data_IF_130125391205
#
_entry.id   IF_130125391205
#
_cell.length_a   1.000
_cell.length_b   1.000
_cell.length_c   1.000
_cell.angle_alpha   90.00
_cell.angle_beta   90.00
_cell.angle_gamma   90.00
#
_symmetry.space_group_name_H-M   'P 1'
#
loop_
_entity.id
_entity.type
_entity.pdbx_description
1 polymer ?
#
# COMPACT_ATOMS: atom_id res chain seq x y z
N UNK A 1 4.88 11.51 -5.00
CA UNK A 1 5.85 10.76 -6.17
C UNK A 1 5.47 9.52 -6.44
N UNK A 2 5.49 8.64 -5.46
CA UNK A 2 6.02 7.12 -5.05
C UNK A 2 4.75 6.41 -5.69
N UNK A 3 3.53 6.75 -5.53
CA UNK A 3 2.47 6.63 -5.96
C UNK A 3 2.23 6.90 -7.65
N UNK A 4 3.29 7.74 -8.31
CA UNK A 4 3.48 7.52 -9.45
C UNK A 4 4.00 6.84 -10.48
N UNK A 5 5.03 6.00 -9.23
CA UNK A 5 6.02 5.93 -10.00
C UNK A 5 5.76 4.13 -10.95
N UNK A 6 4.29 3.86 -11.00
CA UNK A 6 3.97 2.83 -11.80
C UNK A 6 3.27 3.09 -13.09
N UNK A 7 3.05 4.81 -13.64
CA UNK A 7 2.43 5.23 -14.61
C UNK A 7 2.93 4.76 -15.82
N UNK A 8 4.65 4.63 -15.86
CA UNK A 8 4.90 4.01 -17.08
C UNK A 8 4.89 2.22 -17.16
N UNK A 9 4.36 1.88 -16.40
CA UNK A 9 4.05 0.89 -16.39
C UNK A 9 2.83 0.31 -16.84
N UNK A 10 1.87 1.51 -16.56
CA UNK A 10 -0.06 1.43 -16.82
C UNK A 10 0.35 2.31 -18.21
N UNK A 11 1.16 2.58 -18.74
CA UNK A 11 1.19 3.19 -19.92
C UNK A 11 1.85 2.31 -20.98
N UNK A 12 2.61 1.53 -20.73
CA UNK A 12 2.44 0.34 -21.44
C UNK A 12 1.76 -0.81 -21.77
N UNK A 13 1.12 -1.16 -20.68
CA UNK A 13 -0.38 -1.78 -20.54
C UNK A 13 -1.52 -0.99 -21.48
N UNK A 14 -1.48 -0.10 -21.61
CA UNK A 14 -2.83 0.56 -22.08
C UNK A 14 -1.94 0.64 -23.51
N UNK A 15 -1.29 0.79 -23.88
CA UNK A 15 -0.28 0.64 -25.39
C UNK A 15 -0.76 -0.05 -25.63
N UNK A 16 -0.36 -1.14 -25.08
CA UNK A 16 -0.37 -2.90 -25.59
C UNK A 16 -1.58 -3.30 -25.73
N UNK A 17 -2.19 -2.93 -24.63
CA UNK A 17 -3.79 -3.65 -24.63
C UNK A 17 -3.52 -5.30 -23.68
N UNK A 18 -2.10 -5.24 -23.20
CA UNK A 18 -1.97 -6.25 -22.25
C UNK A 18 -1.46 -6.08 -20.91
N UNK A 19 -1.57 -6.88 -20.02
CA UNK A 19 -0.49 -7.43 -19.17
C UNK A 19 0.61 -7.63 -18.73
N UNK A 20 1.69 -8.39 -20.13
CA UNK A 20 2.65 -8.36 -20.19
C UNK A 20 3.35 -8.83 -19.01
N UNK A 21 2.74 -10.21 -18.55
CA UNK A 21 3.41 -10.40 -17.35
C UNK A 21 3.33 -9.50 -16.18
N UNK A 22 3.28 -8.35 -15.98
CA UNK A 22 2.83 -7.35 -14.83
C UNK A 22 1.62 -8.11 -13.75
N UNK A 23 2.20 -7.90 -12.11
CA UNK A 23 1.22 -8.44 -10.77
C UNK A 23 0.56 -7.29 -10.94
N UNK A 24 -0.31 -7.96 -10.10
CA UNK A 24 -1.12 -6.79 -10.07
C UNK A 24 -1.11 -6.77 -8.37
N UNK A 25 -1.00 -7.80 -7.44
CA UNK A 25 -0.80 -7.91 -6.45
C UNK A 25 0.12 -6.57 -5.57
N UNK A 26 1.10 -5.89 -5.98
CA UNK A 26 1.25 -4.49 -5.46
C UNK A 26 0.51 -3.52 -5.32
N UNK A 27 -0.32 -3.12 -6.28
CA UNK A 27 -1.45 -2.18 -6.37
C UNK A 27 -2.40 -2.76 -5.57
N UNK A 28 -2.80 -4.50 -5.02
CA UNK A 28 -4.35 -4.66 -4.16
C UNK A 28 -3.55 -4.59 -2.86
N UNK A 29 -2.40 -4.66 -2.61
CA UNK A 29 -1.76 -4.39 -1.27
C UNK A 29 -1.52 -3.10 -1.03
N UNK A 30 -1.14 -2.10 -2.13
CA UNK A 30 -1.22 -0.51 -1.64
C UNK A 30 -2.40 0.39 -1.80
N UNK A 31 -3.41 -0.26 -2.16
CA UNK A 31 -4.90 0.14 -1.74
C UNK A 31 -5.03 -0.36 -0.32
N UNK A 32 -5.35 -1.98 0.24
CA UNK A 32 -5.48 -1.75 1.29
C UNK A 32 -4.62 -1.01 2.01
N UNK A 33 -3.21 -1.22 1.92
CA UNK A 33 -2.44 -0.13 3.05
C UNK A 33 -3.02 1.34 3.26
N UNK A 34 -3.77 2.19 2.00
CA UNK A 34 -4.34 3.76 2.13
C UNK A 34 -5.36 3.50 3.35
N UNK A 35 -6.59 2.38 2.86
CA UNK A 35 -7.79 2.00 3.19
C UNK A 35 -7.59 1.89 4.95
N UNK A 36 -6.17 0.86 5.34
CA UNK A 36 -5.88 1.01 6.55
C UNK A 36 -5.74 2.32 7.03
N UNK A 37 -4.58 2.94 6.76
CA UNK A 37 -3.98 4.11 6.97
C UNK A 37 -5.02 5.75 7.21
N UNK A 38 -6.03 5.70 6.24
CA UNK A 38 -7.16 6.34 5.82
C UNK A 38 -8.12 5.84 7.31
N UNK A 39 -8.13 4.61 7.85
CA UNK A 39 -9.35 4.11 9.18
C UNK A 39 -8.37 4.88 9.83
N UNK A 40 -7.61 4.30 10.69
CA UNK A 40 -6.45 4.86 11.47
C UNK A 40 -6.27 6.39 11.72
N UNK A 41 -6.15 7.06 10.85
CA UNK A 41 -6.61 8.46 11.09
C UNK A 41 -7.73 9.18 11.59
N UNK A 42 -8.95 8.51 10.52
CA UNK A 42 -10.11 8.77 11.39
C UNK A 42 -10.53 8.36 12.61
N UNK A 43 -10.12 7.17 13.07
CA UNK A 43 -10.08 6.74 14.41
C UNK A 43 -9.24 7.46 15.46
N UNK A 44 -8.25 8.10 15.04
CA UNK A 44 -7.26 8.83 15.77
C UNK A 44 -7.68 10.18 15.87
N UNK A 45 -8.93 11.02 15.00
CA UNK A 45 -9.18 12.62 15.11
C UNK A 45 -8.44 13.49 15.16
N UNK A 46 -7.09 13.69 15.91
CA UNK A 46 -6.26 14.60 16.19
C UNK A 46 -5.27 14.57 15.16
N UNK A 47 -5.05 15.99 14.27
CA UNK A 47 -3.65 16.32 13.82
C UNK A 47 -3.48 15.07 12.77
N UNK A 48 -3.72 14.25 12.03
CA UNK A 48 -3.59 13.21 10.80
C UNK A 48 -4.56 13.64 9.84
N UNK A 49 -4.70 14.74 9.43
CA UNK A 49 -5.16 15.32 8.03
C UNK A 49 -4.44 14.87 7.12
N UNK A 50 -2.87 15.08 7.20
CA UNK A 50 -1.74 14.63 5.95
C UNK A 50 -1.78 13.35 6.09
N UNK A 51 -2.59 12.16 7.03
CA UNK A 51 -2.48 10.95 6.61
C UNK A 51 -3.56 10.74 5.50
N UNK A 52 -4.84 11.25 5.91
CA UNK A 52 -6.04 11.33 5.52
C UNK A 52 -6.00 11.40 3.54
N UNK A 53 -5.03 12.53 3.49
CA UNK A 53 -5.05 13.05 2.46
C UNK A 53 -3.81 12.28 1.40
N UNK A 54 -3.03 11.96 1.82
CA UNK A 54 -2.12 11.33 1.10
C UNK A 54 -2.86 9.48 0.83
N UNK A 55 -3.34 9.12 1.95
CA UNK A 55 -3.79 7.70 1.08
C UNK A 55 -5.04 7.41 0.55
N UNK A 56 -5.85 9.22 0.58
CA UNK A 56 -7.07 9.55 -0.14
C UNK A 56 -6.81 9.20 -2.00
N UNK A 57 -5.64 9.86 -1.47
CA UNK A 57 -5.09 9.96 -3.07
C UNK A 57 -3.97 8.62 -3.74
N UNK A 58 -3.53 8.19 -2.50
CA UNK A 58 -2.95 6.87 -3.06
C UNK A 58 -4.03 5.84 -3.11
N UNK A 59 -5.14 6.00 -2.18
CA UNK A 59 -6.75 4.93 -2.70
C UNK A 59 -7.22 5.15 -3.96
N UNK A 60 -7.19 6.46 -4.68
CA UNK A 60 -7.96 7.29 -6.00
C UNK A 60 -6.55 6.80 -7.09
N UNK A 61 -5.39 6.69 -7.04
CA UNK A 61 -4.25 6.09 -7.92
C UNK A 61 -4.26 4.41 -7.84
N UNK A 62 -4.23 4.26 -6.83
CA UNK A 62 -4.53 2.82 -6.86
C UNK A 62 -5.58 2.12 -7.74
N UNK A 63 -6.19 2.15 -7.41
CA UNK A 63 -7.79 2.08 -8.05
C UNK A 63 -7.65 2.24 -9.53
N UNK A 64 -6.83 3.06 -9.64
CA UNK A 64 -6.92 3.70 -11.19
C UNK A 64 -6.48 2.68 -11.71
N UNK A 65 -4.90 2.32 -11.08
CA UNK A 65 -4.48 1.08 -11.88
C UNK A 65 -5.32 -0.10 -11.71
N UNK A 66 -5.80 0.07 -10.72
CA UNK A 66 -6.38 -1.77 -10.58
C UNK A 66 -7.68 -1.89 -11.65
N UNK A 67 -8.49 -0.64 -12.10
CA UNK A 67 -8.95 -0.74 -13.29
C UNK A 67 -8.82 -0.86 -14.43
N UNK A 68 -7.23 -0.10 -15.13
CA UNK A 68 -7.00 -0.41 -16.09
C UNK A 68 -6.17 -1.75 -16.07
N UNK A 69 -5.50 -2.12 -15.25
CA UNK A 69 -5.07 -3.50 -14.96
C UNK A 69 -6.24 -4.62 -15.17
N UNK A 70 -7.47 -4.56 -14.75
CA UNK A 70 -8.51 -5.53 -14.68
C UNK A 70 -8.84 -5.29 -16.37
N UNK A 71 -9.02 -4.21 -16.83
CA UNK A 71 -9.26 -3.91 -18.35
C UNK A 71 -8.54 -4.80 -19.38
N UNK A 72 -7.56 -4.86 -19.18
CA UNK A 72 -6.20 -5.52 -19.87
C UNK A 72 -5.94 -7.01 -19.53
N UNK A 73 -6.13 -7.50 -18.59
CA UNK A 73 -5.60 -8.52 -18.09
C UNK A 73 -6.35 -9.75 -18.73
N UNK A 74 -5.46 -10.57 -19.14
CA UNK A 74 -6.09 -12.26 -19.15
C UNK A 74 -7.00 -12.79 -18.73
N UNK A 75 -8.29 -13.76 -18.98
CA UNK A 75 -9.35 -14.14 -17.97
C UNK A 75 -8.77 -14.59 -16.79
N UNK A 76 -7.56 -15.38 -17.07
CA UNK A 76 -7.21 -16.13 -15.66
C UNK A 76 -6.12 -15.11 -14.91
N UNK A 77 -5.84 -14.14 -15.40
CA UNK A 77 -5.57 -13.07 -14.27
C UNK A 77 -6.47 -11.94 -13.69
N UNK A 78 -6.99 -12.17 -14.39
CA UNK A 78 -8.60 -10.89 -14.26
C UNK A 78 -8.94 -11.60 -13.03
N UNK A 79 -9.22 -13.18 -13.12
CA UNK A 79 -10.25 -13.80 -12.02
C UNK A 79 -9.38 -13.55 -10.60
N UNK A 80 -8.17 -14.15 -11.02
CA UNK A 80 -7.67 -13.67 -9.92
C UNK A 80 -7.02 -12.79 -9.38
N UNK A 81 -6.83 -11.38 -9.58
CA UNK A 81 -6.93 -10.09 -9.38
C UNK A 81 -8.51 -9.63 -8.72
N UNK A 82 -9.71 -10.31 -9.31
CA UNK A 82 -10.92 -9.86 -8.68
C UNK A 82 -11.00 -10.61 -7.35
N UNK A 83 -10.28 -12.04 -7.21
CA UNK A 83 -10.41 -12.72 -6.33
C UNK A 83 -9.40 -12.06 -4.75
N UNK A 84 -8.39 -11.76 -5.12
CA UNK A 84 -7.32 -11.25 -4.21
C UNK A 84 -8.41 -9.66 -3.65
N UNK A 85 -8.76 -9.16 -4.70
CA UNK A 85 -9.48 -7.68 -4.54
C UNK A 85 -10.59 -7.72 -3.37
N UNK A 86 -11.34 -8.49 -3.33
CA UNK A 86 -12.33 -9.34 -2.82
C UNK A 86 -12.45 -9.78 -1.58
N UNK A 87 -10.75 -10.97 -1.65
CA UNK A 87 -10.78 -11.53 -0.16
C UNK A 87 -10.02 -10.35 0.52
N UNK A 88 -8.97 -9.73 0.40
CA UNK A 88 -7.94 -8.63 1.14
C UNK A 88 -9.03 -7.52 1.47
N UNK A 89 -9.89 -6.49 -0.16
CA UNK A 89 -9.85 -5.04 0.04
C UNK A 89 -11.30 -4.89 0.44
N UNK A 90 -12.28 -6.18 0.46
CA UNK A 90 -13.49 -6.32 0.74
C UNK A 90 -13.87 -6.61 2.07
N UNK A 91 -13.68 -8.36 1.95
CA UNK A 91 -13.93 -9.48 2.90
C UNK A 91 -12.83 -9.08 4.23
N UNK A 92 -11.90 -8.85 4.04
CA UNK A 92 -10.31 -8.61 5.00
C UNK A 92 -10.46 -7.72 5.74
N UNK A 93 -10.14 -6.41 5.25
CA UNK A 93 -10.68 -5.11 5.51
C UNK A 93 -12.00 -4.59 5.90
N UNK A 94 -13.36 -5.56 5.37
CA UNK A 94 -14.85 -5.20 5.94
C UNK A 94 -14.55 -6.02 7.40
N UNK A 95 -14.14 -6.61 7.43
CA UNK A 95 -14.14 -7.58 8.59
C UNK A 95 -13.32 -7.20 9.89
N UNK A 96 -12.21 -6.95 8.98
CA UNK A 96 -11.16 -5.97 10.27
C UNK A 96 -12.48 -4.64 10.78
N UNK A 97 -12.62 -3.45 9.69
CA UNK A 97 -13.60 -3.06 10.15
C UNK A 97 -14.94 -2.91 11.05
N UNK A 98 -15.11 -4.06 10.65
CA UNK A 98 -16.73 -4.36 11.42
C UNK A 98 -16.32 -4.49 13.14
N UNK A 99 -15.52 -5.75 13.34
CA UNK A 99 -14.81 -6.87 14.48
C UNK A 99 -14.38 -5.08 15.23
N UNK A 100 -13.64 -4.12 14.64
CA UNK A 100 -13.08 -3.25 15.36
C UNK A 100 -14.01 -1.65 15.76
N UNK A 101 -14.95 -2.22 15.27
CA UNK A 101 -16.20 -0.88 15.36
C UNK A 101 -16.93 -1.26 16.62
N UNK A 102 -17.83 -2.73 16.56
CA UNK A 102 -18.60 -3.30 17.22
C UNK A 102 -17.82 -3.72 18.41
N UNK A 103 -16.85 -4.64 18.64
CA UNK A 103 -16.16 -5.01 19.36
C UNK A 103 -15.36 -4.74 20.57
N UNK A 104 -15.17 -3.19 19.35
CA UNK A 104 -13.46 -2.32 20.33
C UNK A 104 -13.87 -1.27 20.51
N UNK A 105 -14.16 -0.68 22.29
CA UNK A 105 -14.49 0.71 22.59
C UNK A 105 -13.46 1.66 22.50
N UNK A 106 -13.64 2.75 22.42
CA UNK A 106 -12.46 3.72 23.37
C UNK A 106 -11.20 3.84 22.51
N UNK A 107 -10.06 3.86 23.65
CA UNK A 107 -8.47 3.99 23.35
C UNK A 107 -8.15 2.81 22.80
N UNK A 108 -8.78 1.80 22.96
CA UNK A 108 -8.18 0.54 22.98
C UNK A 108 -8.30 0.14 21.63
N UNK A 109 -9.45 0.90 20.63
CA UNK A 109 -9.28 0.67 19.23
C UNK A 109 -8.42 1.27 18.62
N UNK A 110 -7.85 2.54 18.61
CA UNK A 110 -6.74 3.11 18.23
C UNK A 110 -5.23 2.32 18.45
N UNK A 111 -5.13 1.67 19.29
CA UNK A 111 -4.03 0.97 19.26
C UNK A 111 -4.27 -0.52 18.46
N UNK A 112 -5.25 -1.70 18.74
CA UNK A 112 -5.40 -2.45 17.93
C UNK A 112 -5.48 -2.17 16.18
N UNK A 113 -5.87 -0.82 16.09
CA UNK A 113 -5.77 -0.64 14.56
C UNK A 113 -4.34 -0.30 13.90
N UNK A 114 -3.83 0.56 15.27
CA UNK A 114 -2.32 0.83 15.14
C UNK A 114 -1.56 0.00 15.01
N UNK A 115 -1.65 -1.07 15.77
CA UNK A 115 -0.45 -2.37 15.69
C UNK A 115 -0.90 -3.46 13.85
N UNK A 116 -2.19 -3.43 13.44
CA UNK A 116 -2.54 -3.98 12.19
C UNK A 116 -2.04 -3.14 11.43
N UNK A 117 -1.97 -1.41 11.06
CA UNK A 117 -1.18 -1.07 10.30
C UNK A 117 0.36 -0.89 10.45
N UNK A 118 0.77 -1.11 11.65
CA UNK A 118 1.95 -1.25 12.07
C UNK A 118 2.43 -2.71 11.21
N UNK A 119 2.05 -4.24 11.94
CA UNK A 119 2.37 -5.00 10.83
C UNK A 119 2.16 -5.22 9.51
N UNK A 120 1.23 -4.67 9.28
CA UNK A 120 0.66 -5.10 7.32
C UNK A 120 1.85 -3.79 6.69
N UNK A 121 2.40 -3.12 7.10
CA UNK A 121 3.15 -1.96 6.95
C UNK A 121 4.98 -2.27 6.62
N UNK A 122 5.05 -3.54 8.03
CA UNK A 122 6.39 -4.10 7.81
C UNK A 122 6.25 -5.58 6.94
N UNK A 123 5.39 -5.83 6.75
CA UNK A 123 4.75 -6.91 5.92
C UNK A 123 5.18 -6.87 4.41
N UNK A 124 4.94 -5.03 4.04
CA UNK A 124 4.83 -4.85 2.95
C UNK A 124 6.58 -5.04 2.20
N UNK A 125 7.63 -4.84 3.25
CA UNK A 125 9.35 -4.91 3.10
C UNK A 125 9.97 -5.93 2.33
N UNK A 126 8.91 -7.14 2.77
CA UNK A 126 9.24 -8.70 2.21
C UNK A 126 9.69 -8.28 0.71
N UNK A 127 8.84 -7.42 0.01
CA UNK A 127 9.32 -7.53 -1.34
C UNK A 127 10.09 -6.80 -2.07
N UNK A 128 10.81 -5.71 -1.36
CA UNK A 128 11.74 -4.94 -1.57
C UNK A 128 13.06 -5.65 -1.14
N UNK A 129 12.71 -6.56 0.12
CA UNK A 129 14.29 -7.37 0.75
C UNK A 129 13.97 -8.70 -0.32
N UNK A 130 13.27 -9.11 -0.72
CA UNK A 130 13.27 -10.09 -1.98
C UNK A 130 14.04 -9.39 -3.11
N UNK A 131 13.94 -8.56 -3.30
CA UNK A 131 14.36 -7.57 -4.40
C UNK A 131 16.09 -7.70 -4.24
N UNK A 132 16.26 -7.17 -2.77
CA UNK A 132 17.75 -6.91 -2.34
C UNK A 132 18.71 -8.23 -2.62
N UNK A 133 18.02 -9.11 -2.21
CA UNK A 133 18.05 -10.46 -2.12
C UNK A 133 19.06 -10.85 -3.90
N UNK A 134 18.01 -10.83 -4.38
CA UNK A 134 18.17 -10.66 -6.21
C UNK A 134 19.55 -10.16 -6.51
N UNK A 135 19.20 -8.81 -6.47
CA UNK A 135 20.57 -7.84 -6.61
C UNK A 135 21.70 -8.44 -6.20
N UNK A 136 21.86 -8.71 -5.05
CA UNK A 136 23.28 -8.88 -3.98
C UNK A 136 23.62 -10.75 -5.09
N UNK A 137 22.84 -11.46 -5.38
CA UNK A 137 23.07 -12.68 -6.13
C UNK A 137 23.39 -12.50 -7.74
N UNK A 138 22.75 -11.79 -8.81
CA UNK A 138 23.11 -11.04 -9.81
C UNK A 138 24.34 -10.17 -10.19
N UNK A 139 24.45 -9.80 -9.12
CA UNK A 139 25.67 -8.51 -9.02
C UNK A 139 24.82 -7.43 -9.88
N UNK A 140 23.70 -7.16 -10.27
CA UNK A 140 22.81 -6.16 -11.16
C UNK A 140 22.12 -5.56 -10.52
N UNK A 141 22.25 -4.33 -10.85
CA UNK A 141 20.55 -3.14 -10.17
C UNK A 141 19.97 -2.83 -11.13
N UNK A 142 19.57 -3.82 -12.09
CA UNK A 142 18.46 -3.58 -13.28
C UNK A 142 17.38 -3.65 -12.44
N UNK A 143 16.53 -4.28 -11.48
CA UNK A 143 15.52 -4.34 -10.95
C UNK A 143 15.58 -3.23 -9.36
N UNK A 144 16.36 -2.28 -9.69
CA UNK A 144 16.34 -1.22 -8.39
C UNK A 144 16.79 -0.30 -8.81
N UNK A 145 15.45 0.56 -8.99
CA UNK A 145 15.85 1.85 -9.96
C UNK A 145 16.64 3.00 -8.54
N UNK A 146 17.69 3.55 -8.97
CA UNK A 146 18.15 4.26 -7.64
C UNK A 146 17.60 5.08 -7.41
N UNK A 147 17.02 6.22 -8.00
CA UNK A 147 15.77 7.06 -7.89
C UNK A 147 14.34 7.33 -6.99
N UNK A 148 13.97 5.52 -7.69
CA UNK A 148 13.07 5.29 -6.79
C UNK A 148 13.51 5.11 -5.34
N UNK A 149 14.86 4.14 -5.14
CA UNK A 149 15.18 3.87 -3.67
C UNK A 149 15.22 5.15 -2.96
N UNK A 150 16.25 6.33 -3.53
CA UNK A 150 16.05 7.74 -2.99
C UNK A 150 14.64 8.10 -2.33
N UNK A 151 13.58 8.30 -3.36
CA UNK A 151 12.50 8.78 -2.99
C UNK A 151 11.61 8.10 -2.15
N UNK A 152 11.89 6.74 -2.00
CA UNK A 152 10.82 5.86 -0.39
C UNK A 152 12.07 6.34 0.79
N UNK A 153 13.41 6.40 0.77
CA UNK A 153 14.18 6.87 2.03
C UNK A 153 13.77 8.40 2.70
N UNK A 154 13.51 9.03 1.32
CA UNK A 154 12.93 10.53 2.02
C UNK A 154 11.79 10.27 2.21
N UNK A 155 10.58 9.27 1.61
CA UNK A 155 9.60 9.25 2.17
C UNK A 155 9.36 8.55 3.61
N UNK A 156 10.55 7.61 3.79
CA UNK A 156 10.54 7.22 5.16
C UNK A 156 11.10 8.14 5.97
N UNK A 157 12.09 8.77 6.21
CA UNK A 157 12.51 9.63 6.90
C UNK A 157 11.62 10.63 7.20
N UNK A 158 10.46 11.57 6.54
CA UNK A 158 9.31 12.38 6.46
C UNK A 158 8.27 11.59 7.56
N UNK A 159 8.15 10.47 7.17
CA UNK A 159 6.63 10.16 7.76
C UNK A 159 7.59 9.57 9.37
N UNK A 160 8.55 9.11 9.29
CA UNK A 160 9.65 8.76 11.06
C UNK A 160 9.49 10.72 11.62
N UNK A 161 9.64 11.41 10.99
CA UNK A 161 9.92 12.55 12.26
C UNK A 161 8.13 13.14 12.17
N UNK A 162 7.42 12.70 11.31
CA UNK A 162 5.92 12.78 11.37
C UNK A 162 5.22 12.45 12.68
N UNK A 163 5.70 10.65 12.23
CA UNK A 163 5.50 10.21 13.48
C UNK A 163 6.05 10.52 15.17
N UNK A 164 6.76 10.82 14.96
CA UNK A 164 7.63 11.12 16.50
C UNK A 164 7.29 12.71 16.76
N UNK A 165 6.64 13.75 16.22
CA UNK A 165 6.46 15.15 15.95
C UNK A 165 4.52 14.73 16.99
N UNK A 166 4.00 13.34 16.11
CA UNK A 166 2.81 13.34 16.69
C UNK A 166 2.86 12.50 18.00
N UNK A 167 3.92 12.06 18.41
CA UNK A 167 3.99 11.09 19.79
C UNK A 167 3.95 9.56 19.44
N UNK A 168 3.69 9.27 18.01
CA UNK A 168 3.11 8.11 17.52
C UNK A 168 3.87 6.87 16.86
N UNK A 169 4.38 6.35 17.43
CA UNK A 169 5.23 4.95 17.05
C UNK A 169 4.60 4.36 16.43
N UNK A 170 3.32 4.35 15.88
CA UNK A 170 2.16 3.55 14.93
C UNK A 170 2.92 3.65 13.76
N UNK A 171 3.16 5.18 13.16
CA UNK A 171 3.41 6.23 12.38
C UNK A 171 4.96 5.94 11.92
N UNK A 172 5.91 6.00 13.13
CA UNK A 172 7.25 6.34 13.49
C UNK A 172 8.21 5.27 13.00
N UNK A 173 8.05 4.07 13.51
CA UNK A 173 8.19 2.71 13.55
C UNK A 173 8.82 1.89 12.09
N UNK A 174 7.57 1.93 11.39
CA UNK A 174 7.95 0.99 9.79
C UNK A 174 8.22 2.00 9.04
#
# INVERSE_FOLDING_TARGET
MVFLAPIPTFYQIYKKKSTEGFQSLPYVIALLSSMLWIYYALVKKDASLLLITINSFGCVIETIYLVIFLLYAPNKIRLSTIKLLLLLNVFGYGAMLLLTLFLIKGPKRLKVIGWICLAFNISVFAAPLCIMRRVIQTKSVEFMPLGLGFFLTLNAIMWFFYGLLLKDFFIAIP
#
